data_IF_745543322496
#
_entry.id   IF_745543322496
#
_cell.length_a   1.000
_cell.length_b   1.000
_cell.length_c   1.000
_cell.angle_alpha   90.00
_cell.angle_beta   90.00
_cell.angle_gamma   90.00
#
_symmetry.space_group_name_H-M   'P 1'
#
loop_
_entity.id
_entity.type
_entity.pdbx_description
1 polymer ?
#
# COMPACT_ATOMS: atom_id res chain seq x y z
N UNK A 1 8.61 12.68 -12.76
CA UNK A 1 10.11 12.94 -12.78
C UNK A 1 10.99 12.87 -12.02
N UNK A 2 12.26 12.49 -12.27
CA UNK A 2 13.58 11.76 -11.90
C UNK A 2 14.10 12.86 -10.62
N UNK A 3 14.23 12.05 -8.88
CA UNK A 3 15.24 12.21 -8.26
C UNK A 3 16.12 12.08 -7.82
N UNK A 4 16.85 12.41 -6.68
CA UNK A 4 18.44 11.45 -6.67
C UNK A 4 18.44 11.71 -5.00
N UNK A 5 17.30 11.94 -4.21
CA UNK A 5 16.75 11.76 -2.70
C UNK A 5 17.05 10.56 -2.59
N UNK A 6 17.44 10.02 -1.48
CA UNK A 6 17.22 8.80 -0.52
C UNK A 6 15.63 8.85 -0.24
N UNK A 7 15.35 7.12 -0.52
CA UNK A 7 14.09 6.92 0.36
C UNK A 7 13.48 7.56 1.63
N UNK A 8 14.21 6.96 2.64
CA UNK A 8 14.20 7.34 3.64
C UNK A 8 14.29 8.58 3.79
N UNK A 9 14.51 9.62 3.50
CA UNK A 9 14.89 10.82 3.88
C UNK A 9 13.42 11.55 3.40
N UNK A 10 12.95 11.06 2.33
CA UNK A 10 11.16 11.44 2.08
C UNK A 10 10.56 10.64 3.11
N UNK A 11 10.51 9.63 3.44
CA UNK A 11 9.93 9.03 4.43
C UNK A 11 9.91 9.68 5.65
N UNK A 12 10.97 10.24 6.06
CA UNK A 12 10.80 10.29 7.32
C UNK A 12 10.55 12.47 7.26
N UNK A 13 10.82 12.36 5.75
CA UNK A 13 9.96 13.94 6.11
C UNK A 13 8.47 13.59 6.05
N UNK A 14 8.05 12.96 5.51
CA UNK A 14 6.66 12.14 5.66
C UNK A 14 6.31 12.23 6.96
N UNK A 15 6.93 11.68 7.81
CA UNK A 15 6.63 11.22 9.03
C UNK A 15 6.44 12.24 9.89
N UNK A 16 7.37 12.80 9.53
CA UNK A 16 7.68 14.48 10.51
C UNK A 16 6.80 15.44 10.29
N UNK A 17 6.33 15.74 9.31
CA UNK A 17 5.88 16.90 8.78
C UNK A 17 4.05 17.24 9.55
N UNK A 18 4.32 18.02 9.57
CA UNK A 18 2.85 18.54 10.93
C UNK A 18 2.38 19.82 10.28
N UNK A 19 1.69 20.69 11.18
CA UNK A 19 1.34 22.37 11.33
C UNK A 19 2.68 23.10 11.53
N UNK A 20 3.41 22.37 12.08
CA UNK A 20 4.96 23.11 13.05
C UNK A 20 5.70 23.33 12.08
N UNK A 21 6.35 22.05 11.81
CA UNK A 21 7.17 21.64 10.81
C UNK A 21 6.93 21.29 9.66
N UNK A 22 7.05 22.09 8.71
CA UNK A 22 6.96 21.80 6.84
C UNK A 22 7.99 21.43 6.23
N UNK A 23 8.12 20.46 5.42
CA UNK A 23 8.74 19.84 4.70
C UNK A 23 8.52 20.31 2.83
N UNK A 24 9.55 20.55 2.43
CA UNK A 24 9.43 20.84 1.04
C UNK A 24 10.60 19.38 -0.17
N UNK A 25 10.58 19.02 -1.39
CA UNK A 25 11.17 19.41 -2.04
C UNK A 25 12.01 20.29 -3.12
N UNK A 26 12.86 20.25 -3.07
CA UNK A 26 13.64 21.18 -3.80
C UNK A 26 13.75 20.65 -5.36
N UNK A 27 13.62 20.23 -6.23
CA UNK A 27 13.34 19.75 -7.40
C UNK A 27 14.80 20.26 -8.19
N UNK A 28 15.18 21.41 -8.04
CA UNK A 28 16.67 21.78 -8.92
C UNK A 28 17.72 21.69 -8.39
N UNK A 29 17.56 21.56 -6.64
CA UNK A 29 19.00 21.38 -6.07
C UNK A 29 18.86 19.63 -5.55
N UNK A 30 18.00 18.81 -5.87
CA UNK A 30 17.20 17.43 -5.41
C UNK A 30 17.73 16.95 -3.76
N UNK A 31 17.32 18.39 -3.05
CA UNK A 31 17.00 18.01 -1.66
C UNK A 31 15.73 18.39 -1.10
N UNK A 32 15.61 17.83 0.26
CA UNK A 32 14.57 18.25 1.41
C UNK A 32 14.73 19.40 2.27
N UNK A 33 14.16 20.46 1.70
CA UNK A 33 14.32 21.71 2.99
C UNK A 33 12.63 21.47 3.87
N UNK A 34 13.89 21.89 4.91
CA UNK A 34 13.10 21.73 6.26
C UNK A 34 12.13 23.16 6.63
N UNK A 35 11.59 23.87 7.10
CA UNK A 35 11.38 25.25 7.85
C UNK A 35 9.92 24.87 8.91
N UNK A 36 10.55 25.32 10.24
CA UNK A 36 9.77 25.03 11.40
C UNK A 36 8.97 26.66 11.55
N UNK A 37 7.97 26.47 12.04
CA UNK A 37 7.28 27.54 12.16
C UNK A 37 7.63 28.63 13.64
N UNK A 38 8.62 27.90 14.48
CA UNK A 38 9.27 28.37 15.91
C UNK A 38 10.48 29.24 15.41
N UNK A 39 10.48 29.19 13.38
CA UNK A 39 11.71 30.47 13.51
C UNK A 39 11.18 31.06 13.25
N UNK A 40 12.44 32.97 13.70
CA UNK A 40 11.91 34.09 13.63
C UNK A 40 11.42 34.13 12.11
N UNK A 41 12.22 33.60 10.70
CA UNK A 41 12.05 34.18 9.21
C UNK A 41 10.66 32.89 8.77
N UNK A 42 10.42 31.92 9.46
CA UNK A 42 9.50 31.21 8.97
C UNK A 42 8.66 31.64 7.66
N UNK A 43 7.87 33.18 8.06
CA UNK A 43 6.81 33.43 6.80
C UNK A 43 8.14 33.48 5.20
N UNK A 44 8.68 34.35 5.64
CA UNK A 44 9.45 34.85 4.46
C UNK A 44 10.50 33.26 3.87
N UNK A 45 10.65 32.36 4.43
CA UNK A 45 11.29 30.91 4.38
C UNK A 45 9.99 30.56 3.80
N UNK A 46 8.80 30.07 3.94
CA UNK A 46 7.51 29.73 3.16
C UNK A 46 7.72 30.56 1.56
N UNK A 47 7.63 32.26 1.84
CA UNK A 47 7.11 32.94 0.46
C UNK A 47 8.15 32.02 -0.54
N UNK A 48 9.51 31.73 -0.31
CA UNK A 48 10.78 31.77 -1.05
C UNK A 48 10.33 30.27 -1.46
N UNK A 49 9.34 29.28 -0.84
CA UNK A 49 9.13 28.03 -1.03
C UNK A 49 8.08 27.55 -1.93
N UNK A 50 6.85 28.68 -2.23
CA UNK A 50 5.82 28.79 -2.83
C UNK A 50 5.78 29.23 -3.86
N UNK A 51 6.28 28.20 -4.55
CA UNK A 51 6.56 28.44 -6.07
C UNK A 51 6.56 27.17 -7.00
N UNK A 52 6.87 27.19 -8.19
CA UNK A 52 6.78 25.39 -9.13
C UNK A 52 8.08 24.46 -8.97
N UNK A 53 9.33 25.20 -8.34
CA UNK A 53 10.12 24.99 -7.85
C UNK A 53 10.30 23.51 -7.03
N UNK A 54 9.67 23.56 -6.34
CA UNK A 54 9.15 23.13 -4.69
C UNK A 54 7.97 22.24 -4.91
N UNK A 55 7.78 21.08 -4.28
CA UNK A 55 6.73 20.26 -3.97
C UNK A 55 6.38 19.97 -2.65
N UNK A 56 5.34 20.66 -1.99
CA UNK A 56 5.44 20.33 -0.67
C UNK A 56 4.69 18.92 -0.07
N UNK A 57 5.82 18.72 0.71
CA UNK A 57 5.28 17.05 1.59
C UNK A 57 3.77 17.45 2.78
N UNK A 58 2.66 16.86 2.20
CA UNK A 58 1.78 17.18 3.22
C UNK A 58 1.70 16.76 4.57
N UNK A 59 1.28 17.81 5.71
CA UNK A 59 1.17 16.92 7.03
C UNK A 59 0.46 15.65 7.30
N UNK A 60 0.96 15.03 7.88
CA UNK A 60 0.15 13.84 8.12
C UNK A 60 -0.65 14.18 9.01
N UNK A 61 -2.32 13.47 8.54
CA UNK A 61 -3.14 13.98 9.11
C UNK A 61 -3.57 12.59 10.61
N UNK A 62 -4.12 12.80 11.56
CA UNK A 62 -3.97 12.46 13.10
C UNK A 62 -4.81 10.68 12.87
N UNK A 63 -5.89 11.02 11.83
CA UNK A 63 -7.18 10.26 11.12
C UNK A 63 -5.86 8.74 10.54
N UNK A 64 -4.88 9.17 10.00
CA UNK A 64 -3.84 8.11 8.98
C UNK A 64 -2.94 7.51 10.45
N UNK A 65 -2.49 8.12 11.89
CA UNK A 65 -1.58 6.99 12.42
C UNK A 65 -2.93 6.65 13.10
N UNK A 66 -3.89 6.87 13.51
CA UNK A 66 -5.65 5.68 14.36
C UNK A 66 -5.51 4.73 13.11
N UNK A 67 -5.18 4.74 12.00
CA UNK A 67 -6.01 4.06 10.63
C UNK A 67 -4.57 2.92 11.11
N UNK A 68 -3.47 3.40 10.98
CA UNK A 68 -2.13 2.32 11.23
C UNK A 68 -2.56 1.68 12.44
N UNK A 69 -2.96 2.27 13.67
CA UNK A 69 -3.12 1.50 14.95
C UNK A 69 -4.45 0.51 14.78
N UNK A 70 -5.43 0.70 13.83
CA UNK A 70 -6.34 -0.47 14.14
C UNK A 70 -5.84 -1.52 12.55
N UNK A 71 -5.48 -1.06 11.54
CA UNK A 71 -4.71 -2.27 11.22
C UNK A 71 -3.85 -3.47 11.32
N UNK A 72 -2.75 -2.99 12.22
CA UNK A 72 -2.14 -3.49 13.81
C UNK A 72 -3.11 -4.20 14.04
N UNK A 73 -4.18 -3.91 14.52
CA UNK A 73 -5.12 -5.25 15.48
C UNK A 73 -5.31 -6.36 14.89
N UNK A 74 -5.95 -6.20 13.75
CA UNK A 74 -6.19 -7.28 12.66
C UNK A 74 -5.35 -8.17 12.61
N UNK A 75 -4.00 -7.75 12.86
CA UNK A 75 -2.63 -8.58 12.85
C UNK A 75 -2.08 -9.57 13.99
N UNK A 76 -3.13 -9.06 15.09
CA UNK A 76 -2.90 -9.61 16.34
C UNK A 76 -3.32 -11.11 15.83
N UNK A 77 -2.61 -12.35 16.46
CA UNK A 77 -3.20 -13.67 16.56
C UNK A 77 -4.47 -13.58 17.71
N UNK A 78 -3.64 -13.63 18.96
CA UNK A 78 -4.80 -13.96 20.10
C UNK A 78 -5.48 -12.75 20.28
N UNK A 79 -7.07 -13.57 20.14
CA UNK A 79 -8.30 -13.09 19.83
C UNK A 79 -8.56 -11.84 21.35
N UNK A 80 -7.85 -12.61 22.15
CA UNK A 80 -9.01 -11.87 23.44
C UNK A 80 -7.51 -11.01 23.27
N UNK A 81 -6.21 -10.43 23.03
CA UNK A 81 -5.41 -9.44 22.84
C UNK A 81 -5.98 -8.28 22.29
N UNK A 82 -6.69 -8.97 20.44
CA UNK A 82 -6.83 -8.33 19.64
C UNK A 82 -8.05 -7.28 20.37
N UNK A 83 -9.04 -7.93 20.81
CA UNK A 83 -10.28 -7.51 21.38
C UNK A 83 -10.25 -6.06 22.15
N UNK A 84 -8.96 -6.76 23.32
CA UNK A 84 -8.75 -5.38 24.05
C UNK A 84 -8.37 -4.54 23.40
N UNK A 85 -6.48 -4.58 22.42
CA UNK A 85 -6.73 -3.59 21.96
C UNK A 85 -7.48 -2.47 20.99
N UNK A 86 -8.51 -3.04 20.37
CA UNK A 86 -9.65 -2.38 19.46
C UNK A 86 -10.74 -2.16 20.18
N UNK A 87 -11.16 -2.47 21.75
CA UNK A 87 -11.82 -1.08 22.71
C UNK A 87 -11.01 -0.34 23.11
N UNK A 88 -9.56 -0.53 23.46
CA UNK A 88 -8.56 0.87 23.94
C UNK A 88 -8.97 1.85 22.75
N UNK A 89 -9.20 1.60 21.71
CA UNK A 89 -9.06 2.61 20.66
C UNK A 89 -10.58 3.02 20.24
N UNK A 90 -11.79 2.29 20.85
CA UNK A 90 -12.74 3.04 21.03
C UNK A 90 -13.20 3.88 22.13
N UNK A 91 -12.09 4.09 23.25
CA UNK A 91 -12.03 4.75 23.93
C UNK A 91 -11.61 6.39 24.14
N UNK A 92 -11.95 6.59 24.94
CA UNK A 92 -11.69 8.33 25.07
C UNK A 92 -9.50 8.02 25.00
N UNK A 93 -9.22 8.97 23.92
CA UNK A 93 -7.77 9.14 24.21
C UNK A 93 -7.47 7.94 23.71
N UNK A 94 -7.30 7.39 22.16
CA UNK A 94 -7.20 6.05 21.91
C UNK A 94 -5.73 5.79 21.46
N UNK A 95 -4.73 6.71 20.83
CA UNK A 95 -3.39 6.73 20.80
C UNK A 95 -2.72 6.13 22.03
N UNK A 96 -3.22 6.82 23.62
CA UNK A 96 -2.74 6.45 24.97
C UNK A 96 -3.03 5.53 25.57
N UNK A 97 -4.12 5.04 25.56
CA UNK A 97 -4.53 3.45 25.57
C UNK A 97 -3.74 2.31 24.66
N UNK A 98 -3.73 3.26 23.59
CA UNK A 98 -3.18 1.90 22.55
C UNK A 98 -1.32 1.62 22.85
N UNK A 99 -1.11 3.36 23.21
CA UNK A 99 0.16 2.70 23.84
C UNK A 99 0.54 1.71 24.84
N UNK A 100 -0.01 2.24 26.05
CA UNK A 100 -0.16 1.95 27.18
C UNK A 100 -0.44 0.14 27.26
N UNK A 101 -0.94 -0.24 26.32
CA UNK A 101 -1.41 -2.13 25.96
C UNK A 101 0.46 -2.45 24.87
N UNK A 102 0.78 -1.63 24.03
CA UNK A 102 2.09 -1.84 23.76
C UNK A 102 3.09 -1.99 24.90
N UNK A 103 3.20 -0.81 25.36
CA UNK A 103 3.90 -1.05 26.86
C UNK A 103 4.23 -2.37 27.77
N UNK A 104 2.82 -2.34 27.74
CA UNK A 104 2.44 -3.86 28.60
C UNK A 104 2.75 -5.23 27.86
N UNK A 105 3.12 -5.36 26.99
CA UNK A 105 2.93 -6.69 26.13
C UNK A 105 4.36 -6.17 25.39
N UNK A 106 5.60 -6.69 26.15
CA UNK A 106 6.47 -6.55 25.43
C UNK A 106 6.98 -7.47 24.28
N UNK A 107 6.25 -8.30 23.82
CA UNK A 107 6.35 -9.56 22.88
C UNK A 107 5.47 -8.82 21.43
N UNK A 108 4.76 -7.77 21.68
CA UNK A 108 4.17 -7.46 20.39
C UNK A 108 4.92 -5.72 20.18
N UNK A 109 5.75 -5.16 20.93
CA UNK A 109 6.42 -3.75 20.48
C UNK A 109 7.55 -4.16 19.51
N UNK A 110 8.25 -4.68 19.18
CA UNK A 110 8.62 -5.19 17.83
C UNK A 110 7.80 -5.06 16.46
N UNK A 111 6.64 -6.37 16.74
CA UNK A 111 6.04 -6.35 15.73
C UNK A 111 5.10 -5.04 15.15
N UNK A 112 4.82 -3.85 16.37
CA UNK A 112 4.06 -3.02 16.05
C UNK A 112 5.25 -2.15 15.62
N UNK A 113 6.21 -1.77 15.73
CA UNK A 113 7.25 -1.03 15.29
C UNK A 113 7.33 -1.31 14.03
N UNK A 114 7.71 -2.97 13.52
CA UNK A 114 7.56 -3.28 12.19
C UNK A 114 6.51 -2.97 11.13
N UNK A 115 5.33 -3.42 11.69
CA UNK A 115 4.30 -2.95 11.32
C UNK A 115 3.72 -1.34 10.88
N UNK A 116 4.23 -0.74 12.05
CA UNK A 116 4.16 0.91 11.62
C UNK A 116 5.25 1.57 10.39
N UNK A 117 6.62 0.70 10.54
CA UNK A 117 6.99 1.43 9.83
C UNK A 117 6.96 0.72 7.84
N UNK A 118 6.25 -0.41 7.82
CA UNK A 118 5.80 -1.63 6.90
C UNK A 118 4.79 -0.39 6.26
N UNK A 119 3.64 0.31 7.36
CA UNK A 119 2.67 1.31 6.55
C UNK A 119 3.16 2.40 6.19
N UNK A 120 4.27 3.33 6.75
CA UNK A 120 4.74 4.43 6.72
C UNK A 120 5.57 4.36 5.41
N UNK A 121 6.23 3.18 5.05
CA UNK A 121 7.09 2.56 3.76
C UNK A 121 5.77 2.63 2.29
N UNK A 122 4.42 2.01 2.93
CA UNK A 122 3.73 2.09 2.19
C UNK A 122 3.08 3.43 1.39
N UNK A 123 3.28 4.18 2.78
CA UNK A 123 2.44 5.75 2.37
C UNK A 123 3.36 6.85 1.35
N UNK A 124 4.64 6.51 1.86
CA UNK A 124 5.59 7.22 0.92
C UNK A 124 5.55 6.72 -0.50
N UNK A 125 5.42 4.84 -0.63
CA UNK A 125 6.01 4.88 -1.90
C UNK A 125 4.70 5.24 -2.84
N UNK A 126 3.37 5.62 -2.01
CA UNK A 126 1.75 6.12 -2.36
C UNK A 126 2.14 7.54 -2.86
N UNK A 127 2.92 8.09 -1.77
CA UNK A 127 2.89 9.74 -2.14
C UNK A 127 3.97 10.03 -3.44
N UNK A 128 4.75 9.04 -3.54
CA UNK A 128 6.18 9.21 -4.66
C UNK A 128 4.98 8.96 -5.94
N UNK A 129 3.90 8.16 -5.58
CA UNK A 129 3.33 7.35 -7.51
C UNK A 129 1.96 8.77 -7.33
N UNK A 130 1.69 9.39 -6.47
CA UNK A 130 0.31 10.12 -6.56
C UNK A 130 1.36 11.85 -7.27
N UNK A 131 2.20 12.01 -6.79
CA UNK A 131 3.46 13.01 -6.84
C UNK A 131 3.95 12.65 -8.48
N UNK A 132 3.92 11.60 -9.03
CA UNK A 132 4.67 11.28 -10.08
C UNK A 132 6.32 11.38 -10.47
N UNK A 133 6.56 11.00 -8.89
CA UNK A 133 8.11 11.13 -8.30
C UNK A 133 8.49 9.72 -8.92
N UNK A 134 10.14 9.42 -9.77
CA UNK A 134 10.48 8.09 -10.18
C UNK A 134 12.10 8.43 -8.98
N UNK A 135 12.44 7.63 -7.90
CA UNK A 135 13.49 7.97 -7.28
C UNK A 135 14.43 7.42 -8.10
N UNK A 136 16.01 7.36 -8.61
CA UNK A 136 17.03 7.18 -8.92
C UNK A 136 17.79 6.03 -8.27
N UNK A 137 17.46 5.94 -7.06
CA UNK A 137 17.76 4.52 -5.96
C UNK A 137 16.38 4.12 -5.76
N UNK A 138 16.26 2.49 -6.60
CA UNK A 138 14.99 1.87 -6.20
C UNK A 138 14.81 0.93 -5.22
N UNK A 139 16.19 0.95 -4.39
CA UNK A 139 16.31 -0.09 -3.61
C UNK A 139 15.20 -0.57 -2.53
N UNK A 140 14.54 0.41 -2.72
CA UNK A 140 13.03 0.65 -1.42
C UNK A 140 11.79 0.03 -2.12
N UNK A 141 12.05 -0.55 -3.10
CA UNK A 141 11.16 -1.13 -3.75
C UNK A 141 11.56 -2.79 -3.93
N UNK A 142 10.58 -3.26 -3.51
CA UNK A 142 10.74 -5.01 -3.56
C UNK A 142 11.01 -5.73 -4.94
N UNK A 143 11.26 -6.54 -4.87
CA UNK A 143 11.32 -7.12 -6.16
C UNK A 143 9.94 -7.88 -7.02
N UNK A 144 9.60 -7.03 -7.95
CA UNK A 144 8.24 -7.93 -7.99
C UNK A 144 8.17 -9.00 -9.10
N UNK A 145 7.78 -10.43 -8.77
CA UNK A 145 8.15 -11.46 -9.32
C UNK A 145 6.55 -12.00 -9.92
N UNK A 146 6.26 -12.09 -10.62
CA UNK A 146 4.52 -12.90 -11.47
C UNK A 146 5.17 -14.30 -11.82
N UNK A 147 4.74 -15.49 -11.39
CA UNK A 147 4.33 -16.54 -11.49
C UNK A 147 3.26 -17.17 -12.02
N UNK A 148 3.04 -17.58 -12.90
CA UNK A 148 1.57 -18.29 -13.57
C UNK A 148 1.70 -19.51 -13.05
N UNK A 149 0.65 -20.02 -12.61
CA UNK A 149 0.38 -20.99 -11.63
C UNK A 149 -0.12 -22.31 -13.01
N UNK A 150 0.66 -23.65 -12.26
CA UNK A 150 -0.33 -24.66 -13.30
C UNK A 150 -1.47 -25.18 -12.20
N UNK A 151 -2.71 -25.44 -12.92
CA UNK A 151 -3.63 -26.65 -11.86
C UNK A 151 -3.48 -26.99 -10.63
N UNK A 152 -2.34 -27.84 -10.40
CA UNK A 152 -2.08 -28.28 -9.63
C UNK A 152 -1.15 -27.84 -8.57
N UNK A 153 -0.79 -26.65 -8.52
CA UNK A 153 0.22 -25.59 -8.07
C UNK A 153 -1.09 -24.60 -7.42
N UNK A 154 -1.95 -24.57 -7.87
CA UNK A 154 -3.18 -23.43 -6.98
C UNK A 154 -3.82 -23.92 -5.86
N UNK A 155 -3.32 -23.14 -4.96
CA UNK A 155 -3.38 -23.31 -3.71
C UNK A 155 -4.40 -22.12 -2.65
N UNK A 156 -5.23 -22.13 -2.96
CA UNK A 156 -6.75 -20.96 -2.32
C UNK A 156 -6.73 -21.73 -1.11
N UNK A 157 -7.14 -20.57 -0.69
CA UNK A 157 -8.14 -20.77 0.87
C UNK A 157 -9.13 -21.02 0.42
N UNK A 158 -9.80 -22.16 1.43
CA UNK A 158 -11.23 -23.10 1.30
C UNK A 158 -12.25 -22.31 0.66
N UNK A 159 -12.19 -21.05 1.58
CA UNK A 159 -13.58 -19.70 1.16
C UNK A 159 -13.80 -19.62 -0.13
N UNK A 160 -11.86 -19.27 -1.15
CA UNK A 160 -11.91 -19.14 -2.38
C UNK A 160 -12.13 -20.43 -3.46
N UNK A 161 -12.40 -21.80 -3.14
CA UNK A 161 -12.28 -22.79 -3.94
C UNK A 161 -13.64 -22.67 -5.29
N UNK A 162 -14.72 -22.21 -4.57
CA UNK A 162 -15.83 -22.57 -5.63
C UNK A 162 -15.60 -20.86 -6.58
N UNK A 163 -15.39 -19.80 -5.77
CA UNK A 163 -14.97 -18.54 -6.62
C UNK A 163 -14.40 -18.75 -8.02
N UNK A 164 -15.20 -18.18 -9.04
CA UNK A 164 -14.46 -18.05 -10.29
C UNK A 164 -15.86 -17.36 -11.20
N UNK A 165 -15.53 -17.76 -12.76
CA UNK A 165 -15.95 -16.86 -13.90
C UNK A 165 -17.74 -17.60 -14.35
N UNK A 166 -18.91 -17.04 -13.84
CA UNK A 166 -20.30 -17.58 -14.19
C UNK A 166 -20.80 -17.53 -15.24
N UNK A 167 -20.57 -16.24 -15.99
CA UNK A 167 -21.30 -15.67 -17.04
C UNK A 167 -20.30 -14.53 -18.01
N UNK A 168 -19.94 -14.23 -19.60
CA UNK A 168 -19.72 -13.34 -19.78
C UNK A 168 -20.79 -12.39 -19.42
N UNK A 169 -20.60 -11.24 -19.59
CA UNK A 169 -21.28 -10.05 -19.60
C UNK A 169 -22.35 -9.08 -21.36
N UNK A 170 -21.19 -9.72 -22.02
CA UNK A 170 -21.21 -9.16 -23.24
C UNK A 170 -21.81 -10.04 -24.08
N UNK A 171 -21.47 -11.41 -23.86
CA UNK A 171 -22.46 -13.18 -25.03
C UNK A 171 -23.13 -13.66 -24.57
N UNK A 172 -23.36 -13.19 -22.75
CA UNK A 172 -24.44 -14.29 -21.47
C UNK A 172 -23.57 -15.62 -21.60
N UNK A 173 -22.85 -16.36 -22.26
CA UNK A 173 -21.73 -17.67 -22.63
C UNK A 173 -21.89 -17.72 -20.99
N UNK A 174 -22.17 -19.00 -20.22
CA UNK A 174 -22.32 -19.46 -19.07
C UNK A 174 -21.20 -20.83 -18.89
N UNK A 175 -20.58 -20.72 -19.84
CA UNK A 175 -19.66 -22.56 -19.98
C UNK A 175 -18.49 -22.32 -20.51
N UNK A 176 -17.40 -23.27 -20.13
CA UNK A 176 -16.26 -23.53 -21.01
C UNK A 176 -15.04 -22.70 -20.43
N UNK A 177 -15.47 -21.52 -19.19
CA UNK A 177 -14.22 -20.68 -19.03
C UNK A 177 -12.99 -21.81 -18.40
N UNK A 178 -12.00 -20.99 -18.62
CA UNK A 178 -10.85 -21.12 -17.83
C UNK A 178 -10.16 -20.25 -16.93
N UNK A 179 -10.01 -19.98 -15.41
CA UNK A 179 -8.91 -19.27 -14.68
C UNK A 179 -7.28 -19.28 -15.74
N UNK A 180 -6.85 -18.32 -15.45
CA UNK A 180 -5.75 -18.55 -15.19
C UNK A 180 -4.78 -18.18 -13.49
N UNK A 181 -4.38 -18.26 -13.31
CA UNK A 181 -4.08 -18.04 -11.51
C UNK A 181 -2.08 -17.66 -11.79
N UNK A 182 -1.84 -16.72 -11.19
CA UNK A 182 -0.22 -16.19 -10.91
C UNK A 182 -0.54 -15.75 -9.39
N UNK A 183 1.21 -16.21 -8.92
CA UNK A 183 1.38 -15.98 -7.99
C UNK A 183 2.07 -14.86 -7.75
N UNK A 184 1.89 -13.75 -7.14
CA UNK A 184 2.74 -12.76 -6.82
C UNK A 184 2.98 -12.57 -5.94
N UNK A 185 5.01 -12.38 -5.31
CA UNK A 185 5.48 -12.29 -4.14
C UNK A 185 5.34 -11.60 -3.87
N UNK A 186 4.68 -10.72 -3.73
CA UNK A 186 4.34 -9.59 -2.29
C UNK A 186 3.25 -8.79 -2.36
N UNK A 187 2.73 -8.80 -1.52
CA UNK A 187 1.45 -8.44 -1.01
C UNK A 187 1.24 -6.91 -1.89
N UNK A 188 -0.02 -6.43 -2.69
CA UNK A 188 -0.14 -5.14 -3.65
C UNK A 188 -1.19 -4.72 -2.32
N UNK A 189 0.32 -3.91 -1.97
CA UNK A 189 -0.40 -2.90 -1.02
C UNK A 189 -0.35 -1.47 -1.09
N UNK A 190 0.65 -1.07 -2.01
CA UNK A 190 0.75 0.29 -2.53
C UNK A 190 0.42 0.46 -3.80
N UNK A 191 0.47 1.51 -4.42
CA UNK A 191 -0.06 2.09 -5.69
C UNK A 191 1.49 1.70 -6.80
N UNK A 192 2.43 1.89 -6.14
CA UNK A 192 3.60 1.59 -7.21
C UNK A 192 3.92 0.63 -7.22
N UNK A 193 3.67 -0.87 -6.26
CA UNK A 193 3.25 -1.91 -6.41
C UNK A 193 2.33 -2.57 -7.21
N UNK A 194 1.16 -2.12 -7.13
CA UNK A 194 -0.25 -2.04 -8.13
C UNK A 194 0.52 -2.09 -9.49
N UNK A 195 1.24 -0.52 -9.74
CA UNK A 195 1.72 0.19 -11.20
C UNK A 195 2.25 -0.98 -11.59
N UNK A 196 3.38 -1.57 -10.81
CA UNK A 196 4.06 -2.42 -11.56
C UNK A 196 3.94 -3.92 -11.35
N UNK A 197 3.02 -4.03 -10.99
CA UNK A 197 2.16 -6.05 -11.18
C UNK A 197 1.06 -5.47 -12.46
N UNK A 198 0.47 -4.22 -12.62
CA UNK A 198 -0.22 -4.08 -13.63
C UNK A 198 1.12 -4.09 -15.28
N UNK A 199 2.33 -3.56 -14.86
CA UNK A 199 3.05 -3.51 -15.78
C UNK A 199 3.35 -4.55 -16.88
N UNK A 200 3.99 -5.55 -15.74
CA UNK A 200 4.29 -6.88 -15.91
C UNK A 200 3.41 -7.79 -16.17
N UNK A 201 1.89 -7.85 -15.84
CA UNK A 201 0.69 -8.42 -16.50
C UNK A 201 0.61 -8.31 -17.50
N UNK A 202 -0.01 -7.05 -17.63
CA UNK A 202 0.37 -6.36 -19.65
C UNK A 202 1.15 -6.84 -20.26
N UNK A 203 2.65 -6.58 -20.36
CA UNK A 203 3.69 -6.90 -21.28
C UNK A 203 4.46 -8.21 -20.79
N UNK A 204 4.08 -9.08 -20.17
CA UNK A 204 4.36 -10.53 -20.11
C UNK A 204 3.49 -11.39 -20.18
N UNK A 205 2.28 -10.98 -20.11
CA UNK A 205 1.14 -11.91 -19.99
C UNK A 205 0.03 -11.70 -21.18
N UNK A 206 0.40 -10.55 -21.65
CA UNK A 206 -1.42 -9.59 -22.04
C UNK A 206 -2.21 -9.83 -21.77
N UNK A 207 -2.11 -9.38 -19.86
CA UNK A 207 -3.07 -9.16 -19.41
C UNK A 207 -3.31 -8.04 -18.88
N UNK A 208 -4.83 -7.49 -18.75
CA UNK A 208 -5.18 -5.97 -17.90
C UNK A 208 -5.74 -6.10 -17.07
N UNK A 209 -7.05 -6.74 -17.15
CA UNK A 209 -7.87 -6.91 -16.67
C UNK A 209 -8.12 -8.40 -15.25
N UNK A 210 -7.70 -8.32 -14.26
CA UNK A 210 -7.63 -9.13 -13.70
C UNK A 210 -8.02 -8.87 -11.93
N UNK A 211 -7.90 -9.95 -11.26
CA UNK A 211 -8.97 -10.30 -10.01
C UNK A 211 -7.90 -10.66 -9.27
N UNK A 212 -8.03 -10.09 -7.72
CA UNK A 212 -7.07 -10.43 -6.15
C UNK A 212 -7.19 -11.15 -5.60
N UNK A 213 -6.81 -12.34 -5.31
CA UNK A 213 -7.59 -13.12 -3.77
C UNK A 213 -6.22 -13.31 -2.72
N UNK A 214 -6.46 -12.28 -2.02
CA UNK A 214 -6.13 -12.37 -0.75
C UNK A 214 -6.18 -13.18 0.30
N UNK A 215 -5.40 -13.08 1.53
CA UNK A 215 -5.89 -13.77 2.41
C UNK A 215 -4.92 -15.26 3.03
N UNK A 216 -4.59 -15.57 2.11
CA UNK A 216 -3.13 -16.43 2.05
C UNK A 216 -2.17 -16.35 2.05
N UNK A 217 -1.15 -16.92 2.61
CA UNK A 217 0.29 -17.02 2.97
C UNK A 217 1.32 -15.99 1.36
N UNK A 218 0.35 -16.03 0.16
CA UNK A 218 0.42 -15.36 -0.99
C UNK A 218 -0.41 -14.29 -1.39
N UNK A 219 -0.39 -13.50 -2.31
CA UNK A 219 -1.09 -13.07 -3.32
C UNK A 219 -1.24 -13.73 -4.43
N UNK A 220 -2.72 -14.28 -5.17
CA UNK A 220 -3.07 -14.81 -5.82
C UNK A 220 -3.62 -13.58 -6.64
N UNK A 221 -3.35 -13.55 -8.17
CA UNK A 221 -4.14 -13.19 -9.17
C UNK A 221 -4.74 -13.96 -9.97
N UNK A 222 -6.22 -13.71 -10.36
CA UNK A 222 -6.56 -14.04 -11.43
C UNK A 222 -7.10 -13.79 -12.68
N UNK A 223 -7.42 -14.69 -13.47
CA UNK A 223 -7.45 -13.46 -15.00
C UNK A 223 -8.41 -14.69 -16.08
N UNK A 224 -9.80 -14.14 -15.92
CA UNK A 224 -10.63 -15.41 -16.88
C UNK A 224 -10.95 -14.23 -18.41
N UNK A 225 -11.29 -15.30 -19.50
CA UNK A 225 -11.84 -14.95 -20.53
C UNK A 225 -12.50 -15.65 -20.81
N UNK A 226 -13.79 -15.22 -21.37
CA UNK A 226 -14.62 -15.62 -22.51
C UNK A 226 -14.29 -16.62 -23.83
N UNK A 227 -14.33 -17.71 -23.63
CA UNK A 227 -14.42 -18.71 -24.78
C UNK A 227 -15.02 -18.46 -25.63
N UNK A 228 -16.11 -17.89 -25.93
CA UNK A 228 -16.88 -17.47 -26.98
C UNK A 228 -16.77 -16.36 -27.38
N UNK A 229 -16.62 -15.39 -27.02
CA UNK A 229 -16.45 -13.76 -27.89
C UNK A 229 -15.03 -13.10 -27.20
N UNK A 230 -14.00 -14.11 -26.10
CA UNK A 230 -13.07 -13.24 -26.19
C UNK A 230 -12.87 -12.11 -25.71
N UNK A 231 -14.04 -11.74 -24.76
CA UNK A 231 -14.02 -10.43 -23.55
C UNK A 231 -13.74 -11.00 -22.23
N UNK A 232 -13.31 -10.06 -21.60
CA UNK A 232 -13.08 -10.02 -20.30
C UNK A 232 -13.98 -9.46 -19.28
N UNK A 233 -14.93 -8.87 -19.67
CA UNK A 233 -16.09 -8.75 -18.19
C UNK A 233 -16.90 -9.79 -18.16
N UNK A 234 -16.57 -10.23 -17.67
CA UNK A 234 -16.88 -11.76 -16.94
C UNK A 234 -17.48 -10.89 -15.41
N UNK A 235 -18.55 -11.99 -15.29
CA UNK A 235 -19.52 -12.38 -14.23
C UNK A 235 -19.00 -13.47 -13.41
N UNK A 236 -18.15 -12.79 -12.24
CA UNK A 236 -17.72 -14.09 -11.21
C UNK A 236 -18.37 -14.02 -10.07
N UNK A 237 -19.06 -15.13 -9.50
CA UNK A 237 -19.71 -15.08 -7.69
C UNK A 237 -18.57 -14.91 -7.14
N UNK A 238 -19.13 -14.02 -6.05
CA UNK A 238 -17.89 -13.86 -4.59
C UNK A 238 -18.61 -14.18 -3.95
#
# INVERSE_FOLDING_TARGET
MKLKIPFDEIKDAIEQASYEHHYFIDKKNQKIVFISEVEDVHEKKLEEVENDDFICIEPRMPNEDFSVMQSFVYEIRDFNLARKFHEALEKRKPFRNFKELINQNPDLTEKWFKHRDKELTNEAMNWLCINDIELEDKSFMPKIEIKELKPGEVKLPEEFKDFGPVACMKCNNKEGFKTRYFELNVPSENMLIEKETERIMKEKYGIQDYGHICGGEKEILTSSECPKCKSKEIFEDF
#
